data_IF_392603981113
#
_entry.id   IF_392603981113
#
_cell.length_a   1.000
_cell.length_b   1.000
_cell.length_c   1.000
_cell.angle_alpha   90.00
_cell.angle_beta   90.00
_cell.angle_gamma   90.00
#
_symmetry.space_group_name_H-M   'P 1'
#
loop_
_entity.id
_entity.type
_entity.pdbx_description
1 polymer ?
#
# COMPACT_ATOMS: atom_id res chain seq x y z
N UNK A 1 -25.06 -24.30 -0.77
CA UNK A 1 -23.61 -24.54 -0.53
C UNK A 1 -22.55 -24.10 -1.30
N UNK A 2 -22.91 -24.64 -2.79
CA UNK A 2 -21.29 -24.12 -3.43
C UNK A 2 -21.86 -22.31 -3.62
N UNK A 3 -22.07 -21.67 -3.11
CA UNK A 3 -21.64 -20.50 -3.45
C UNK A 3 -21.30 -19.81 -1.90
N UNK A 4 -21.25 -20.69 -0.95
CA UNK A 4 -20.60 -19.94 0.49
C UNK A 4 -19.44 -20.33 0.19
N UNK A 5 -18.83 -21.78 0.02
CA UNK A 5 -17.64 -22.40 -0.57
C UNK A 5 -16.86 -21.19 -1.21
N UNK A 6 -17.56 -21.30 -2.73
CA UNK A 6 -16.87 -20.24 -3.76
C UNK A 6 -16.32 -18.42 -2.75
N UNK A 7 -17.62 -18.00 -2.37
CA UNK A 7 -17.21 -16.62 -1.71
C UNK A 7 -16.05 -17.02 -0.34
N UNK A 8 -16.01 -18.49 0.28
CA UNK A 8 -15.00 -18.44 1.46
C UNK A 8 -13.12 -18.18 0.68
N UNK A 9 -13.65 -19.00 -0.34
CA UNK A 9 -12.33 -18.95 -1.78
C UNK A 9 -11.73 -18.01 -2.39
N UNK A 10 -12.45 -16.92 -2.20
CA UNK A 10 -11.85 -15.82 -2.97
C UNK A 10 -11.81 -14.80 -2.30
N UNK A 11 -12.22 -14.93 -0.69
CA UNK A 11 -11.42 -14.11 0.14
C UNK A 11 -10.27 -14.50 0.76
N UNK A 12 -10.22 -15.88 1.02
CA UNK A 12 -8.61 -16.36 1.11
C UNK A 12 -7.58 -15.75 -0.18
N UNK A 13 -7.91 -16.20 -1.20
CA UNK A 13 -7.74 -15.65 -2.26
C UNK A 13 -6.88 -14.13 -2.04
N UNK A 14 -7.78 -13.65 -1.56
CA UNK A 14 -7.75 -11.58 -1.59
C UNK A 14 -6.80 -11.66 -0.27
N UNK A 15 -6.66 -12.31 0.89
CA UNK A 15 -5.99 -12.30 2.15
C UNK A 15 -4.09 -12.40 1.15
N UNK A 16 -4.21 -13.88 0.98
CA UNK A 16 -2.85 -14.30 -0.11
C UNK A 16 -2.26 -13.30 -0.97
N UNK A 17 -3.01 -12.94 -1.58
CA UNK A 17 -2.49 -12.01 -2.87
C UNK A 17 -2.32 -10.47 -1.66
N UNK A 18 -3.12 -9.97 -1.11
CA UNK A 18 -2.45 -8.93 -0.46
C UNK A 18 -1.02 -8.72 0.39
N UNK A 19 -1.12 -10.15 1.35
CA UNK A 19 0.28 -10.08 1.74
C UNK A 19 1.36 -11.00 1.12
N UNK A 20 0.81 -11.17 0.20
CA UNK A 20 2.34 -11.75 -0.95
C UNK A 20 2.21 -9.85 -1.96
N UNK A 21 1.56 -9.38 -1.68
CA UNK A 21 2.19 -8.08 -2.27
C UNK A 21 2.95 -7.01 -1.38
N UNK A 22 2.14 -7.22 0.00
CA UNK A 22 3.08 -6.40 0.97
C UNK A 22 4.40 -7.42 1.12
N UNK A 23 4.55 -8.28 1.28
CA UNK A 23 6.08 -9.43 1.05
C UNK A 23 7.12 -8.61 -0.01
N UNK A 24 6.35 -9.04 -1.41
CA UNK A 24 7.29 -8.17 -2.58
C UNK A 24 7.40 -7.12 -2.33
N UNK A 25 6.43 -6.37 -1.68
CA UNK A 25 6.78 -4.86 -1.05
C UNK A 25 8.12 -4.02 -0.72
N UNK A 26 8.11 -5.31 0.53
CA UNK A 26 9.16 -5.01 1.41
C UNK A 26 10.59 -5.25 0.88
N UNK A 27 10.60 -6.58 0.14
CA UNK A 27 11.59 -6.90 -0.52
C UNK A 27 12.08 -5.83 -1.53
N UNK A 28 11.27 -5.12 -2.87
CA UNK A 28 11.93 -4.63 -3.39
C UNK A 28 12.21 -3.19 -2.97
N UNK A 29 11.54 -2.59 -1.40
CA UNK A 29 11.97 -1.65 -0.74
C UNK A 29 13.45 -1.57 -0.23
N UNK A 30 13.91 -3.36 0.22
CA UNK A 30 15.44 -2.84 0.47
C UNK A 30 16.37 -3.29 -0.57
N UNK A 31 16.02 -3.84 -1.76
CA UNK A 31 16.64 -3.76 -3.07
C UNK A 31 17.05 -2.18 -3.62
N UNK A 32 15.50 -1.34 -3.37
CA UNK A 32 15.46 0.11 -3.60
C UNK A 32 16.71 0.80 -2.97
N UNK A 33 16.65 0.33 -1.45
CA UNK A 33 17.63 1.15 -0.52
C UNK A 33 18.94 0.97 -0.72
N UNK A 34 19.34 0.54 -1.69
CA UNK A 34 21.08 -0.25 -2.09
C UNK A 34 21.11 0.46 -2.88
N UNK A 35 20.40 1.23 -3.70
CA UNK A 35 20.45 2.35 -4.78
C UNK A 35 20.42 3.59 -4.73
N UNK A 36 20.16 3.89 -3.33
CA UNK A 36 20.56 5.39 -3.02
C UNK A 36 21.40 5.86 -2.98
N UNK A 37 22.46 5.34 -2.17
CA UNK A 37 23.80 5.91 -2.87
C UNK A 37 24.23 6.38 -3.91
N UNK A 38 23.93 5.90 -5.10
CA UNK A 38 24.27 5.63 -6.51
C UNK A 38 23.48 7.33 -7.24
N UNK A 39 21.87 7.15 -6.78
CA UNK A 39 20.93 7.68 -7.56
C UNK A 39 20.14 8.41 -6.45
N UNK A 40 20.27 8.43 -5.21
CA UNK A 40 19.29 8.93 -4.41
C UNK A 40 17.90 8.33 -4.86
N UNK A 41 16.96 8.48 -3.40
CA UNK A 41 15.54 7.96 -3.38
C UNK A 41 14.87 8.44 -4.25
N UNK A 42 14.71 9.74 -5.13
CA UNK A 42 14.14 10.44 -6.08
C UNK A 42 14.03 9.73 -7.11
N UNK A 43 15.59 9.42 -7.36
CA UNK A 43 16.08 8.45 -8.68
C UNK A 43 15.50 7.21 -8.61
N UNK A 44 15.36 6.40 -7.45
CA UNK A 44 14.66 5.13 -7.37
C UNK A 44 13.40 5.23 -7.72
N UNK A 45 12.42 5.84 -7.12
CA UNK A 45 10.82 6.64 -7.19
C UNK A 45 10.87 6.32 -9.05
N UNK A 46 11.74 7.24 -10.06
CA UNK A 46 11.53 7.71 -10.89
C UNK A 46 11.72 6.33 -12.00
N UNK A 47 12.83 5.51 -11.60
CA UNK A 47 13.10 4.26 -12.22
C UNK A 47 11.95 3.44 -11.59
N UNK A 48 11.74 3.15 -10.44
CA UNK A 48 10.88 2.44 -9.98
C UNK A 48 9.24 2.40 -11.16
N UNK A 49 8.53 3.63 -11.40
CA UNK A 49 8.12 3.95 -12.17
C UNK A 49 8.11 3.82 -13.36
N UNK A 50 9.02 3.65 -13.90
CA UNK A 50 9.34 3.87 -15.33
C UNK A 50 9.72 2.11 -15.76
N UNK A 51 9.79 1.55 -14.96
CA UNK A 51 9.83 -0.35 -14.79
C UNK A 51 8.50 -1.04 -14.37
N UNK A 52 7.84 -0.63 -13.34
CA UNK A 52 6.37 -0.68 -13.52
C UNK A 52 5.73 -0.58 -14.89
N UNK A 53 5.73 0.81 -15.22
CA UNK A 53 5.23 0.53 -16.52
C UNK A 53 5.26 0.07 -18.10
N UNK A 54 6.63 0.13 -18.06
CA UNK A 54 7.31 -0.46 -18.97
C UNK A 54 7.02 -2.55 -18.97
N UNK A 55 6.65 -2.82 -17.86
CA UNK A 55 6.21 -4.60 -17.54
C UNK A 55 4.61 -3.93 -17.85
N UNK A 56 3.76 -3.18 -17.32
CA UNK A 56 2.46 -3.15 -17.05
C UNK A 56 1.45 -3.05 -18.64
N UNK A 57 2.47 -1.76 -18.74
CA UNK A 57 1.55 -1.67 -20.03
C UNK A 57 1.42 -2.42 -21.24
N UNK A 58 2.94 -2.95 -22.14
CA UNK A 58 2.93 -4.07 -23.04
C UNK A 58 2.27 -5.78 -22.69
N UNK A 59 2.00 -5.61 -21.32
CA UNK A 59 1.41 -6.75 -20.59
C UNK A 59 -0.04 -6.67 -21.08
N UNK A 60 -0.30 -5.93 -20.91
CA UNK A 60 -2.11 -5.83 -20.11
C UNK A 60 -2.51 -4.99 -21.80
N UNK A 61 -1.71 -3.89 -22.38
CA UNK A 61 -2.17 -3.40 -23.04
C UNK A 61 -3.70 -2.43 -23.35
N UNK A 62 -3.61 -1.99 -22.24
CA UNK A 62 -5.30 -1.35 -21.62
C UNK A 62 -5.43 -0.23 -22.94
N UNK A 63 -6.80 -0.46 -23.34
CA UNK A 63 -8.09 0.00 -24.12
C UNK A 63 -8.64 1.43 -23.55
N UNK A 64 -6.99 2.62 -23.51
CA UNK A 64 -7.26 3.51 -23.22
C UNK A 64 -8.34 4.28 -23.93
N UNK A 65 -8.70 4.53 -24.98
CA UNK A 65 -9.76 5.37 -26.10
C UNK A 65 -10.80 4.90 -25.35
N UNK A 66 -11.18 3.69 -24.97
CA UNK A 66 -12.82 3.04 -24.35
C UNK A 66 -13.07 3.95 -22.89
N UNK A 67 -12.14 4.25 -22.11
CA UNK A 67 -12.52 4.58 -21.20
C UNK A 67 -13.39 5.53 -20.95
N UNK A 68 -14.65 5.69 -20.74
CA UNK A 68 -15.42 6.56 -20.07
C UNK A 68 -14.82 7.67 -19.06
N UNK A 69 -15.67 8.99 -19.18
CA UNK A 69 -15.24 9.93 -18.45
C UNK A 69 -15.16 9.45 -16.87
N UNK A 70 -16.45 8.90 -16.35
CA UNK A 70 -16.47 8.18 -14.98
C UNK A 70 -15.20 7.20 -14.60
N UNK A 71 -14.69 6.36 -15.77
CA UNK A 71 -13.41 5.72 -15.34
C UNK A 71 -11.99 6.67 -14.94
N UNK A 72 -11.79 7.80 -16.00
CA UNK A 72 -11.03 8.29 -16.09
C UNK A 72 -10.45 9.34 -14.84
N UNK A 73 -11.33 9.55 -14.50
CA UNK A 73 -11.15 10.51 -13.29
C UNK A 73 -10.50 9.47 -11.61
N UNK A 74 -10.57 8.30 -11.40
CA UNK A 74 -9.73 7.44 -10.45
C UNK A 74 -8.87 7.20 -11.14
N UNK A 75 -8.25 7.37 -12.42
CA UNK A 75 -7.43 6.26 -13.21
C UNK A 75 -5.96 7.74 -12.83
N UNK A 76 -6.59 8.76 -13.23
CA UNK A 76 -5.83 9.68 -13.24
C UNK A 76 -5.13 10.54 -11.91
N UNK A 77 -5.95 10.34 -10.88
CA UNK A 77 -6.06 10.42 -9.46
C UNK A 77 -4.86 9.77 -8.91
N UNK A 78 -5.16 8.21 -9.42
CA UNK A 78 -4.81 6.87 -8.90
C UNK A 78 -2.76 7.35 -9.55
N UNK A 79 -2.32 7.89 -10.68
CA UNK A 79 -1.40 7.97 -11.34
C UNK A 79 -1.23 9.56 -10.55
N UNK A 80 -1.36 10.83 -10.02
CA UNK A 80 -0.77 11.37 -9.35
C UNK A 80 -0.70 10.64 -8.00
N UNK A 81 -1.45 10.29 -7.23
CA UNK A 81 -1.45 9.47 -5.73
C UNK A 81 0.12 8.84 -5.91
N UNK A 82 0.31 8.01 -6.68
CA UNK A 82 1.54 6.84 -6.99
C UNK A 82 2.80 7.83 -6.85
N UNK A 83 2.56 8.75 -7.21
CA UNK A 83 3.65 10.19 -7.17
C UNK A 83 4.31 10.55 -6.16
N UNK A 84 3.10 11.22 -5.52
CA UNK A 84 2.92 12.45 -4.27
C UNK A 84 3.20 11.51 -3.01
N UNK A 85 2.46 10.08 -3.07
CA UNK A 85 2.79 8.96 -1.96
C UNK A 85 4.03 8.39 -1.53
N UNK A 86 5.00 8.10 -2.37
CA UNK A 86 6.31 7.61 -2.98
C UNK A 86 7.02 8.90 -2.15
N UNK A 87 6.75 10.31 -3.09
CA UNK A 87 7.72 11.40 -2.96
C UNK A 87 7.65 12.32 -1.63
N UNK A 88 6.34 11.89 -0.85
CA UNK A 88 6.54 12.27 -0.03
C UNK A 88 7.15 12.12 1.65
N UNK A 89 6.46 10.31 0.90
CA UNK A 89 7.17 9.69 2.07
C UNK A 89 8.80 9.78 1.98
N UNK A 90 9.63 9.55 1.02
CA UNK A 90 11.02 9.83 0.90
C UNK A 90 11.58 11.25 1.52
N UNK A 91 10.67 11.94 1.10
CA UNK A 91 10.98 13.77 1.99
C UNK A 91 10.99 13.42 3.50
N UNK A 92 9.71 13.00 4.04
CA UNK A 92 9.63 13.15 5.17
C UNK A 92 10.51 12.12 5.67
N UNK A 93 10.90 10.81 5.81
CA UNK A 93 12.11 10.15 5.48
C UNK A 93 13.37 10.78 6.17
N UNK A 94 13.83 12.02 5.16
CA UNK A 94 15.09 12.51 5.31
C UNK A 94 15.26 13.38 6.62
N UNK A 95 13.41 14.16 6.68
CA UNK A 95 13.58 15.40 7.12
C UNK A 95 13.69 14.57 8.95
N UNK A 96 12.27 13.48 9.02
CA UNK A 96 12.21 13.09 10.68
C UNK A 96 12.94 11.37 10.38
N UNK A 97 13.34 10.98 9.96
CA UNK A 97 13.90 9.72 10.11
C UNK A 97 12.55 8.70 9.51
N UNK A 98 12.96 7.37 10.08
CA UNK A 98 12.62 6.35 8.93
C UNK A 98 11.01 6.01 10.49
N UNK A 99 11.62 5.95 11.05
CA UNK A 99 10.77 5.55 12.13
C UNK A 99 9.44 6.38 12.45
N UNK A 100 9.58 7.32 12.25
CA UNK A 100 8.40 8.38 12.38
C UNK A 100 7.88 8.23 11.15
N UNK A 101 8.51 8.72 10.00
CA UNK A 101 7.89 8.78 8.58
C UNK A 101 6.62 7.81 7.94
N UNK A 102 7.36 6.30 8.70
CA UNK A 102 6.61 5.34 8.07
C UNK A 102 5.33 5.14 9.32
N UNK A 103 5.07 5.71 10.52
CA UNK A 103 3.86 5.36 11.67
C UNK A 103 3.29 7.18 10.97
N UNK A 104 3.87 7.63 10.59
CA UNK A 104 2.72 9.38 10.18
C UNK A 104 1.85 7.98 8.70
N UNK A 105 2.48 7.54 7.53
CA UNK A 105 2.31 6.99 6.96
C UNK A 105 0.76 6.22 6.85
N UNK A 106 1.33 4.86 8.15
CA UNK A 106 0.47 4.00 8.42
C UNK A 106 -0.11 4.28 8.75
N UNK A 107 -0.78 5.54 9.32
CA UNK A 107 -2.39 6.79 9.62
C UNK A 107 -3.36 6.26 8.85
N UNK A 108 -2.65 6.77 7.24
CA UNK A 108 -3.64 6.62 6.42
C UNK A 108 -4.21 5.17 6.12
N UNK A 109 -3.84 3.91 5.49
CA UNK A 109 -4.60 2.56 5.94
C UNK A 109 -5.79 2.50 7.40
N UNK A 110 -4.43 2.85 8.41
CA UNK A 110 -5.26 3.10 9.90
C UNK A 110 -6.51 3.86 9.72
N UNK A 111 -6.62 5.04 9.38
CA UNK A 111 -7.87 6.03 8.86
C UNK A 111 -8.65 4.93 7.96
N UNK A 112 -8.37 4.62 7.17
CA UNK A 112 -9.33 3.64 5.75
C UNK A 112 -10.08 2.36 6.58
N UNK A 113 -9.29 1.79 7.65
CA UNK A 113 -9.80 0.97 8.59
C UNK A 113 -10.88 1.16 9.48
N UNK A 114 -10.16 2.45 10.33
CA UNK A 114 -11.11 2.86 11.40
C UNK A 114 -12.34 3.41 10.85
N UNK A 115 -12.88 4.74 9.51
CA UNK A 115 -13.90 5.25 8.92
C UNK A 115 -13.99 3.79 8.03
N UNK A 116 -14.27 3.36 7.71
CA UNK A 116 -14.50 2.16 6.52
C UNK A 116 -15.62 0.92 8.13
N UNK A 117 -14.98 0.83 8.71
CA UNK A 117 -15.94 -0.58 9.86
C UNK A 117 -17.09 0.46 10.80
N UNK A 118 -17.91 -0.96 10.62
CA UNK A 118 -18.89 -0.38 11.29
C UNK A 118 -18.96 -1.03 12.22
N UNK A 119 -18.52 -1.96 12.93
CA UNK A 119 -17.99 -2.55 14.19
C UNK A 119 -17.15 -2.59 14.93
N UNK A 120 -17.56 -2.15 16.17
CA UNK A 120 -16.47 -2.22 17.64
C UNK A 120 -15.18 -3.18 17.20
N UNK A 121 -15.42 -4.32 17.25
CA UNK A 121 -14.19 -5.07 16.89
C UNK A 121 -13.20 -4.75 15.66
N UNK A 122 -14.29 -4.73 14.47
CA UNK A 122 -12.79 -3.98 13.51
C UNK A 122 -12.01 -2.74 14.17
N UNK A 123 -12.80 -1.65 14.60
CA UNK A 123 -11.81 -1.05 15.53
C UNK A 123 -10.93 -0.80 16.27
N UNK A 124 -11.15 -1.52 17.41
CA UNK A 124 -10.36 -2.84 18.64
C UNK A 124 -8.94 -3.11 17.42
N UNK A 125 -8.78 -4.30 16.49
CA UNK A 125 -8.23 -4.96 15.24
C UNK A 125 -7.32 -3.42 15.18
N UNK A 126 -7.77 -2.74 14.50
CA UNK A 126 -7.20 -1.64 14.14
C UNK A 126 -6.58 -0.65 14.74
N UNK A 127 -7.05 -0.47 16.17
CA UNK A 127 -6.23 0.03 17.38
C UNK A 127 -4.97 -0.37 17.69
N UNK A 128 -5.39 -1.96 17.85
CA UNK A 128 -4.18 -2.79 18.31
C UNK A 128 -3.24 -2.84 17.34
N UNK A 129 -3.24 -2.70 15.83
CA UNK A 129 -2.49 -2.97 14.61
C UNK A 129 -1.38 -1.75 14.96
N UNK A 130 -2.15 -0.11 15.15
CA UNK A 130 -1.99 0.86 15.51
C UNK A 130 -0.64 0.58 16.81
N UNK A 131 -0.71 0.06 17.43
CA UNK A 131 -0.50 0.29 18.61
C UNK A 131 0.97 -0.48 18.43
N UNK A 132 1.00 -2.34 17.56
CA UNK A 132 1.39 -2.67 17.32
C UNK A 132 3.14 -1.87 16.19
N UNK A 133 2.42 -1.34 15.50
CA UNK A 133 3.09 -0.67 14.22
C UNK A 133 3.94 0.39 14.91
N UNK A 134 3.36 1.51 15.94
CA UNK A 134 4.28 2.29 16.67
C UNK A 134 5.27 1.75 17.98
N UNK A 135 5.26 0.30 18.27
CA UNK A 135 6.14 -0.57 18.81
C UNK A 135 7.20 -0.41 18.26
N UNK A 136 6.89 -1.33 16.77
CA UNK A 136 8.23 -1.46 15.78
C UNK A 136 8.49 -0.26 15.36
N UNK A 137 8.15 0.96 14.96
CA UNK A 137 8.64 1.97 14.79
C UNK A 137 9.54 2.76 15.61
N UNK A 138 9.21 2.92 16.79
CA UNK A 138 9.80 4.01 17.52
C UNK A 138 9.71 4.77 17.30
N UNK A 139 8.61 6.10 16.70
CA UNK A 139 9.00 7.31 16.43
C UNK A 139 9.62 8.34 17.23
N UNK A 140 10.58 9.08 16.52
CA UNK A 140 11.16 10.22 17.79
C UNK A 140 10.61 11.30 17.97
N UNK A 141 10.24 12.29 18.86
CA UNK A 141 9.68 13.13 18.76
C UNK A 141 10.47 14.36 18.05
N UNK A 142 9.81 15.11 17.14
CA UNK A 142 10.55 16.13 16.58
C UNK A 142 9.82 17.22 16.85
N UNK A 143 10.62 18.49 16.10
CA UNK A 143 9.88 20.02 15.88
C UNK A 143 10.33 20.34 14.40
N UNK A 144 10.52 19.31 13.78
CA UNK A 144 10.11 19.62 12.02
C UNK A 144 8.54 19.08 11.54
N UNK A 145 7.71 19.85 11.60
CA UNK A 145 6.58 19.64 11.37
C UNK A 145 6.18 20.17 9.69
N UNK A 146 7.04 20.70 8.79
CA UNK A 146 7.52 20.14 7.78
C UNK A 146 7.61 18.58 7.11
N UNK A 147 8.64 17.83 7.55
CA UNK A 147 8.58 16.40 7.68
C UNK A 147 7.80 16.03 7.96
N UNK A 148 6.91 16.42 9.38
CA UNK A 148 5.61 15.81 9.67
C UNK A 148 4.65 16.10 8.74
N UNK A 149 4.20 17.07 7.81
CA UNK A 149 3.41 17.40 7.21
C UNK A 149 3.46 16.27 6.07
N UNK A 150 4.83 16.30 5.60
CA UNK A 150 4.85 15.26 4.44
C UNK A 150 4.51 14.03 4.83
N UNK A 151 4.81 13.49 6.32
CA UNK A 151 4.29 12.25 6.23
C UNK A 151 2.53 12.13 6.50
N UNK A 152 2.08 13.00 6.91
CA UNK A 152 0.40 13.67 6.78
C UNK A 152 0.06 13.52 5.25
N UNK A 153 0.99 13.85 4.25
CA UNK A 153 0.29 13.84 2.64
C UNK A 153 0.62 12.46 2.18
N UNK A 154 1.76 11.93 2.76
CA UNK A 154 1.82 10.01 2.37
C UNK A 154 0.55 9.48 3.01
N UNK A 155 0.22 9.45 4.15
CA UNK A 155 -1.01 9.21 5.03
C UNK A 155 -2.08 9.27 4.28
N UNK A 156 -2.41 10.56 3.70
CA UNK A 156 -3.90 10.68 3.33
C UNK A 156 -3.63 10.34 1.36
N UNK A 157 -2.58 10.20 0.94
CA UNK A 157 -1.90 9.37 -0.07
C UNK A 157 -2.71 7.85 -0.38
N UNK A 158 -1.65 7.34 0.79
CA UNK A 158 -2.35 6.09 1.05
C UNK A 158 -3.61 5.60 0.88
N UNK A 159 -4.24 6.28 1.83
CA UNK A 159 -5.80 6.04 1.95
C UNK A 159 -6.43 6.24 0.70
N UNK A 160 -5.99 7.48 0.15
CA UNK A 160 -6.36 7.35 -1.03
C UNK A 160 -6.44 6.42 -2.64
N UNK A 161 -4.91 6.39 -2.17
CA UNK A 161 -4.56 4.80 -3.13
C UNK A 161 -5.40 3.98 -3.15
N UNK A 162 -5.52 3.40 -1.31
CA UNK A 162 -6.55 2.50 -1.10
C UNK A 162 -8.10 2.62 -1.25
N UNK A 163 -8.93 3.54 -1.51
CA UNK A 163 -10.01 3.71 -1.89
C UNK A 163 -10.02 3.86 -3.73
N UNK A 164 -9.05 4.68 -4.37
CA UNK A 164 -9.09 4.72 -5.59
C UNK A 164 -8.97 3.00 -6.61
N UNK A 165 -8.30 1.98 -5.83
CA UNK A 165 -7.52 0.70 -6.34
C UNK A 165 -8.76 0.11 -5.97
N UNK A 166 -9.60 0.40 -4.95
CA UNK A 166 -11.05 0.01 -4.62
C UNK A 166 -12.43 0.57 -5.90
N UNK A 167 -12.04 1.53 -6.06
CA UNK A 167 -13.30 2.24 -6.97
C UNK A 167 -12.86 1.44 -8.44
N UNK A 168 -11.74 1.45 -8.96
CA UNK A 168 -10.85 1.36 -10.22
C UNK A 168 -11.57 -0.04 -10.23
N UNK A 169 -10.93 -1.28 -9.39
CA UNK A 169 -11.23 -2.64 -9.12
C UNK A 169 -12.82 -2.80 -9.32
N UNK A 170 -13.76 -1.97 -8.90
CA UNK A 170 -15.30 -1.79 -9.54
C UNK A 170 -15.78 -1.34 -11.01
N UNK A 171 -14.96 -0.75 -11.51
CA UNK A 171 -15.08 -0.32 -12.68
C UNK A 171 -14.25 -0.40 -13.68
N UNK A 172 -13.47 -1.10 -13.64
CA UNK A 172 -12.91 -1.24 -14.97
C UNK A 172 -12.61 -2.74 -14.90
N UNK A 173 -12.29 -3.30 -15.76
CA UNK A 173 -11.98 -5.02 -15.91
C UNK A 173 -10.58 -5.14 -15.99
N UNK A 174 -10.09 -6.55 -15.26
CA UNK A 174 -8.79 -6.70 -15.15
C UNK A 174 -7.78 -5.82 -14.67
N UNK A 175 -6.77 -5.46 -14.74
CA UNK A 175 -5.92 -4.90 -14.12
C UNK A 175 -5.66 -3.18 -15.25
N UNK A 176 -6.19 -3.25 -15.81
CA UNK A 176 -6.10 -1.89 -17.34
C UNK A 176 -6.04 -0.32 -16.35
N UNK A 177 -7.23 -0.06 -15.20
CA UNK A 177 -7.14 0.90 -14.96
C UNK A 177 -5.75 1.30 -13.63
N UNK A 178 -5.13 0.38 -13.20
CA UNK A 178 -3.72 0.73 -12.31
C UNK A 178 -2.60 0.45 -13.36
N UNK A 179 -2.48 -0.37 -14.67
CA UNK A 179 -1.62 -0.11 -15.17
C UNK A 179 -1.47 0.83 -16.28
N UNK A 180 -2.64 1.71 -16.56
CA UNK A 180 -3.00 3.17 -17.06
C UNK A 180 -2.56 4.08 -16.20
N UNK A 181 -2.70 4.06 -15.18
CA UNK A 181 -2.02 5.42 -14.09
C UNK A 181 -0.90 5.08 -14.13
N UNK A 182 -0.27 3.79 -13.71
CA UNK A 182 1.21 3.70 -13.66
C UNK A 182 1.89 3.50 -14.64
N UNK A 183 1.32 3.90 -15.99
CA UNK A 183 2.05 4.57 -17.19
C UNK A 183 2.00 5.98 -17.61
N UNK A 184 0.58 6.86 -16.49
CA UNK A 184 0.81 8.04 -16.79
C UNK A 184 1.65 8.48 -15.45
N UNK A 185 1.72 8.00 -14.04
CA UNK A 185 2.93 8.37 -13.13
C UNK A 185 3.93 8.33 -13.95
N UNK A 186 4.40 7.33 -14.80
CA UNK A 186 5.48 7.49 -15.15
C UNK A 186 6.34 8.31 -15.96
N UNK A 187 5.04 8.82 -17.01
CA UNK A 187 5.08 9.92 -17.68
C UNK A 187 5.79 11.76 -17.16
N UNK A 188 4.67 11.20 -15.81
CA UNK A 188 5.06 12.44 -15.33
C UNK A 188 6.61 12.56 -14.25
N UNK A 189 6.96 11.25 -13.94
CA UNK A 189 7.98 11.04 -13.50
C UNK A 189 9.43 11.24 -14.57
N UNK A 190 9.72 10.44 -15.82
CA UNK A 190 10.14 10.75 -17.06
C UNK A 190 11.22 11.47 -16.71
N UNK A 191 10.56 12.80 -16.83
CA UNK A 191 11.97 14.15 -17.03
C UNK A 191 12.76 14.38 -15.66
N UNK A 192 12.02 13.28 -14.64
CA UNK A 192 13.01 13.41 -13.36
C UNK A 192 14.13 12.36 -13.10
N UNK A 193 13.70 11.16 -13.66
CA UNK A 193 14.42 10.09 -13.98
C UNK A 193 15.14 10.16 -15.05
N UNK A 194 14.94 10.52 -16.21
CA UNK A 194 16.20 11.14 -17.10
C UNK A 194 16.70 12.21 -16.36
N UNK A 195 16.62 13.11 -16.27
CA UNK A 195 17.81 14.50 -15.62
C UNK A 195 18.57 13.51 -14.41
N UNK A 196 18.37 12.68 -13.47
CA UNK A 196 18.94 11.68 -12.51
C UNK A 196 19.89 11.16 -13.20
N UNK A 197 19.64 10.29 -13.78
CA UNK A 197 20.38 9.49 -14.73
C UNK A 197 21.70 9.77 -15.67
N UNK A 198 21.14 10.99 -16.27
CA UNK A 198 22.46 11.96 -16.60
C UNK A 198 23.09 12.46 -15.69
N UNK A 199 23.04 12.83 -14.76
CA UNK A 199 23.56 13.77 -14.03
C UNK A 199 24.33 12.51 -12.76
N UNK A 200 23.66 11.91 -12.27
CA UNK A 200 24.16 10.93 -11.08
C UNK A 200 24.99 10.01 -11.67
N UNK A 201 24.78 9.20 -12.75
CA UNK A 201 25.53 8.52 -13.80
C UNK A 201 25.37 6.99 -12.76
N UNK A 202 24.39 6.53 -12.06
CA UNK A 202 24.55 5.31 -11.30
C UNK A 202 25.23 4.54 -11.81
N UNK A 203 25.99 3.40 -11.04
CA UNK A 203 26.55 2.25 -11.65
C UNK A 203 25.42 0.97 -11.58
N UNK A 204 26.23 -0.30 -12.56
CA UNK A 204 25.15 -1.04 -12.50
C UNK A 204 24.68 -1.99 -11.92
N UNK A 205 25.46 -1.57 -10.56
CA UNK A 205 24.21 -2.31 -9.36
C UNK A 205 23.43 -1.48 -8.65
N UNK A 206 23.71 -0.73 -8.57
CA UNK A 206 22.74 0.54 -8.29
C UNK A 206 21.08 0.74 -9.17
N UNK A 207 21.59 0.27 -10.93
CA UNK A 207 20.75 0.32 -11.44
C UNK A 207 20.10 -0.85 -11.40
N UNK A 208 20.38 -1.87 -11.54
CA UNK A 208 19.79 -3.46 -11.14
C UNK A 208 18.96 -3.46 -9.99
N UNK A 209 19.35 -2.61 -8.39
CA UNK A 209 18.64 -2.39 -7.64
C UNK A 209 17.25 -2.13 -7.73
N UNK A 210 17.64 -0.44 -8.43
CA UNK A 210 16.38 0.25 -8.63
C UNK A 210 15.57 -0.54 -9.77
N UNK A 211 15.89 -1.11 -10.72
CA UNK A 211 14.97 -2.25 -11.09
C UNK A 211 14.38 -3.01 -10.62
N UNK A 212 14.98 -3.79 -10.00
CA UNK A 212 14.27 -4.98 -9.15
C UNK A 212 13.06 -4.22 -7.76
N UNK A 213 13.39 -3.37 -7.45
CA UNK A 213 12.44 -2.22 -6.90
C UNK A 213 11.12 -1.79 -7.89
N UNK A 214 11.48 -1.91 -9.25
CA UNK A 214 10.27 -1.10 -9.62
C UNK A 214 9.89 -2.31 -10.13
N UNK A 215 9.95 -3.77 -10.33
CA UNK A 215 9.21 -4.76 -10.37
C UNK A 215 8.85 -5.52 -8.91
N UNK A 216 9.40 -5.30 -8.01
CA UNK A 216 9.01 -6.24 -6.66
C UNK A 216 8.19 -5.18 -5.46
N UNK A 217 8.68 -3.72 -5.84
CA UNK A 217 7.87 -3.01 -5.07
C UNK A 217 6.73 -1.60 -5.75
N UNK A 218 6.58 -1.81 -6.94
CA UNK A 218 6.04 -1.39 -8.03
C UNK A 218 4.97 -2.48 -8.94
N UNK A 219 5.52 -2.78 -9.84
CA UNK A 219 4.47 -3.83 -10.18
C UNK A 219 3.62 -4.54 -9.65
N UNK A 220 4.39 -5.56 -8.98
CA UNK A 220 3.67 -7.00 -8.32
C UNK A 220 2.66 -5.89 -7.13
N UNK A 221 3.21 -5.27 -6.12
CA UNK A 221 2.29 -4.88 -5.62
C UNK A 221 0.99 -3.86 -6.61
N UNK A 222 1.27 -3.26 -6.96
CA UNK A 222 -0.05 -2.49 -7.69
C UNK A 222 -1.64 -3.32 -8.25
N UNK A 223 -1.15 -4.48 -8.43
CA UNK A 223 -1.28 -5.35 -9.49
C UNK A 223 -1.98 -6.45 -8.04
N UNK A 224 -1.36 -6.78 -7.21
CA UNK A 224 -1.52 -6.99 -6.18
C UNK A 224 -2.96 -6.78 -5.49
N UNK A 225 -2.32 -5.24 -4.86
CA UNK A 225 -3.44 -4.84 -3.96
C UNK A 225 -4.83 -4.73 -4.88
N UNK A 226 -4.77 -4.55 -6.30
CA UNK A 226 -5.60 -3.92 -6.87
C UNK A 226 -6.49 -5.50 -6.90
N UNK A 227 -6.05 -6.83 -7.17
CA UNK A 227 -6.03 -7.74 -6.63
C UNK A 227 -7.34 -8.41 -5.83
N UNK A 228 -6.46 -7.82 -4.59
CA UNK A 228 -6.96 -7.79 -3.27
C UNK A 228 -8.11 -7.21 -2.92
N UNK A 229 -8.19 -5.95 -3.07
CA UNK A 229 -9.21 -5.03 -3.21
C UNK A 229 -10.50 -5.04 -4.01
N UNK A 230 -10.52 -6.07 -4.41
CA UNK A 230 -11.56 -6.55 -5.36
C UNK A 230 -12.02 -7.79 -4.68
N UNK A 231 -11.52 -8.42 -3.70
CA UNK A 231 -12.16 -9.84 -3.03
C UNK A 231 -12.03 -9.34 -1.58
N UNK A 232 -11.60 -8.69 -0.93
CA UNK A 232 -11.50 -7.95 0.40
C UNK A 232 -12.05 -6.54 0.48
N UNK A 233 -12.94 -6.60 1.59
CA UNK A 233 -13.13 -5.19 1.75
C UNK A 233 -11.99 -4.02 2.69
N UNK A 234 -11.99 -2.79 1.70
CA UNK A 234 -11.20 -1.95 2.56
C UNK A 234 -10.57 -1.94 4.04
N UNK A 235 -11.25 -1.61 4.89
CA UNK A 235 -11.17 -1.99 6.42
C UNK A 235 -9.95 -3.14 6.38
N UNK A 236 -10.53 -4.34 5.60
CA UNK A 236 -9.89 -5.09 6.63
C UNK A 236 -8.37 -5.25 5.69
N UNK A 237 -8.58 -5.02 4.87
CA UNK A 237 -7.25 -4.44 3.57
C UNK A 237 -6.13 -3.51 4.83
N UNK A 238 -6.80 -2.48 4.92
CA UNK A 238 -6.13 -1.40 5.75
C UNK A 238 -5.78 -2.11 6.92
N UNK A 239 -6.46 -2.95 7.71
CA UNK A 239 -5.47 -3.98 8.69
C UNK A 239 -4.60 -4.93 8.58
N UNK A 240 -4.53 -5.39 7.19
CA UNK A 240 -3.71 -6.25 6.93
C UNK A 240 -2.25 -5.68 6.31
N UNK A 241 -2.82 -4.17 5.67
CA UNK A 241 -1.15 -3.32 5.56
C UNK A 241 -0.34 -3.14 6.78
N UNK A 242 -1.24 -3.31 8.18
CA UNK A 242 -0.04 -3.20 9.66
C UNK A 242 1.30 -4.33 9.11
N UNK A 243 0.93 -5.30 8.68
CA UNK A 243 2.27 -6.68 8.26
C UNK A 243 3.20 -5.53 7.45
N UNK A 244 3.27 -4.93 7.34
CA UNK A 244 4.39 -4.08 6.39
C UNK A 244 5.63 -3.89 7.50
N UNK A 245 5.35 -3.23 8.51
CA UNK A 245 6.41 -2.86 9.45
C UNK A 245 7.18 -4.20 10.31
N UNK A 246 6.24 -5.53 9.96
CA UNK A 246 6.53 -6.99 10.84
C UNK A 246 7.55 -7.24 9.28
N UNK A 247 7.02 -7.05 8.30
CA UNK A 247 8.11 -7.73 6.93
C UNK A 247 9.47 -6.91 7.28
N UNK A 248 9.10 -5.87 7.14
CA UNK A 248 10.31 -4.70 7.13
C UNK A 248 11.31 -5.16 8.30
N UNK A 249 10.68 -5.34 9.41
CA UNK A 249 11.75 -5.66 10.73
C UNK A 249 12.53 -7.18 10.54
N UNK A 250 11.75 -7.94 9.75
CA UNK A 250 12.13 -8.92 9.63
C UNK A 250 13.63 -9.76 8.48
N UNK A 251 12.90 -8.80 7.09
CA UNK A 251 13.93 -8.21 6.38
C UNK A 251 15.27 -7.67 6.94
N UNK A 252 15.27 -6.75 7.68
CA UNK A 252 16.08 -5.87 8.41
C UNK A 252 16.83 -6.80 8.82
N UNK A 253 16.31 -7.26 9.59
CA UNK A 253 17.20 -8.47 11.05
C UNK A 253 17.74 -9.88 9.91
N UNK A 254 17.33 -10.09 8.64
CA UNK A 254 17.67 -11.05 7.80
C UNK A 254 18.84 -10.61 7.51
N UNK A 255 19.14 -9.15 6.49
CA UNK A 255 19.83 -8.72 5.55
C UNK A 255 20.56 -7.79 6.12
N UNK A 256 19.93 -6.86 7.28
CA UNK A 256 20.98 -6.44 7.86
C UNK A 256 22.01 -6.89 9.38
N UNK A 257 21.70 -7.98 9.56
CA UNK A 257 21.72 -8.73 10.91
C UNK A 257 21.53 -7.60 12.10
N UNK A 258 20.29 -6.92 11.98
CA UNK A 258 19.86 -6.41 13.47
C UNK A 258 18.92 -7.15 14.31
N UNK A 259 19.13 -6.92 15.02
CA UNK A 259 18.27 -7.86 16.53
C UNK A 259 17.56 -7.25 16.76
N UNK A 260 16.13 -8.00 16.65
CA UNK A 260 15.50 -7.99 17.35
C UNK A 260 15.11 -7.44 18.87
N UNK A 261 14.89 -6.27 19.88
CA UNK A 261 14.88 -6.09 21.09
C UNK A 261 13.14 -6.81 21.39
N UNK A 262 12.97 -6.70 22.55
CA UNK A 262 12.14 -7.32 23.14
C UNK A 262 10.37 -6.86 22.57
N UNK A 263 10.58 -4.99 22.34
CA UNK A 263 9.21 -4.35 22.14
C UNK A 263 9.47 -4.42 20.47
N UNK A 264 10.49 -4.90 20.15
CA UNK A 264 9.65 -5.03 18.18
C UNK A 264 8.83 -5.83 18.21
N UNK A 265 9.63 -7.62 19.31
CA UNK A 265 8.38 -8.65 19.47
C UNK A 265 7.23 -8.49 19.92
N UNK A 266 6.70 -7.38 20.73
CA UNK A 266 5.66 -7.03 21.82
C UNK A 266 4.87 -6.67 20.17
N UNK A 267 5.38 -5.42 19.43
CA UNK A 267 4.90 -5.29 18.51
C UNK A 267 4.17 -6.03 17.30
N UNK A 268 4.87 -6.97 16.85
CA UNK A 268 4.93 -8.12 16.06
C UNK A 268 3.84 -9.05 16.44
N UNK A 269 3.64 -9.00 17.79
CA UNK A 269 2.66 -10.08 18.60
C UNK A 269 1.32 -9.40 17.86
N UNK A 270 1.09 -8.07 18.57
CA UNK A 270 0.30 -7.05 18.71
C UNK A 270 -0.54 -7.24 17.03
N UNK A 271 0.35 -7.17 16.30
CA UNK A 271 -0.05 -6.90 14.58
C UNK A 271 -0.78 -8.06 14.42
N UNK A 272 0.25 -9.12 15.03
CA UNK A 272 -0.10 -10.58 14.43
C UNK A 272 -1.44 -11.06 15.02
N UNK A 273 -1.81 -10.86 15.93
CA UNK A 273 -3.36 -11.11 16.77
C UNK A 273 -4.23 -10.13 16.58
N UNK A 274 -3.91 -8.77 15.92
CA UNK A 274 -4.58 -7.72 15.11
C UNK A 274 -5.44 -8.28 14.11
N UNK A 275 -4.51 -8.24 12.98
CA UNK A 275 -4.91 -9.15 11.72
C UNK A 275 -5.27 -10.33 11.99
N UNK A 276 -5.17 -11.57 12.66
CA UNK A 276 -5.64 -12.85 12.61
C UNK A 276 -7.27 -12.85 13.52
N UNK A 277 -7.76 -11.75 14.47
CA UNK A 277 -8.79 -10.88 15.06
C UNK A 277 -9.23 -10.87 13.88
N UNK A 278 -9.11 -10.01 13.04
CA UNK A 278 -9.65 -8.72 12.25
C UNK A 278 -10.14 -10.05 10.37
N UNK A 279 -9.43 -10.87 10.95
CA UNK A 279 -9.76 -12.41 9.60
C UNK A 279 -10.43 -13.16 10.05
N UNK A 280 -11.04 -13.37 11.43
CA UNK A 280 -12.19 -14.48 12.44
C UNK A 280 -13.55 -13.91 12.97
N UNK A 281 -13.23 -12.16 12.88
CA UNK A 281 -14.31 -11.47 13.29
C UNK A 281 -15.05 -11.53 11.86
N UNK A 282 -16.43 -11.57 12.32
CA UNK A 282 -17.70 -11.87 11.05
C UNK A 282 -17.36 -10.48 10.75
N UNK A 283 -17.13 -9.84 9.20
CA UNK A 283 -17.34 -8.42 8.65
C UNK A 283 -19.28 -8.22 9.07
N UNK A 284 -19.08 -7.21 9.80
CA UNK A 284 -20.49 -6.85 9.67
C UNK A 284 -21.18 -6.36 8.87
N UNK A 285 -22.41 -7.67 8.27
CA UNK A 285 -23.05 -7.29 6.81
C UNK A 285 -24.25 -6.25 7.53
N UNK A 286 -24.74 -5.84 6.48
CA UNK A 286 -26.16 -4.36 7.37
C UNK A 286 -27.08 -5.41 7.28
N UNK A 287 -27.23 -5.33 8.87
CA UNK A 287 -28.51 -6.69 9.04
C UNK A 287 -29.74 -5.82 9.02
N UNK A 288 -30.58 -6.41 7.80
CA UNK A 288 -31.48 -6.03 7.15
C UNK A 288 -32.30 -5.10 7.98
N UNK A 289 -32.49 -4.05 7.85
CA UNK A 289 -33.20 -2.87 8.91
C UNK A 289 -34.78 -2.67 8.13
N UNK A 290 -35.22 -4.06 7.12
CA UNK A 290 -36.54 -4.89 6.60
C UNK A 290 -37.14 -5.54 7.62
N UNK A 291 -36.81 -5.91 8.41
CA UNK A 291 -37.89 -7.27 8.83
C UNK A 291 -38.75 -6.58 10.30
N UNK A 292 -38.28 -5.40 10.52
CA UNK A 292 -39.53 -4.72 11.32
C UNK A 292 -40.65 -4.19 10.99
N UNK A 293 -40.92 -3.70 9.43
CA UNK A 293 -41.95 -2.51 8.79
C UNK A 293 -43.50 -3.71 8.72
N UNK A 294 -43.12 -4.75 8.27
CA UNK A 294 -44.08 -5.99 8.04
C UNK A 294 -45.43 -6.39 8.82
N UNK A 295 -45.02 -5.98 10.18
CA UNK A 295 -46.44 -6.94 11.03
C UNK A 295 -47.01 -6.07 12.04
N UNK A 296 -47.49 -4.92 11.68
CA UNK A 296 -48.80 -3.88 12.08
C UNK A 296 -49.70 -3.95 11.39
N UNK A 297 -50.22 -4.35 10.76
CA UNK A 297 -51.71 -4.59 9.97
C UNK A 297 -52.60 -5.75 10.15
N UNK A 298 -53.37 -5.81 11.24
CA UNK A 298 -54.34 -5.98 11.20
C UNK A 298 -54.88 -6.20 12.82
#
# INVERSE_FOLDING_TARGET
MINMQRAGSGRIAGIATALGGALSNQLGAASGSLAFPGMGPLGVVAVRQLVAAMILLPVVRPRIRDLTRAQWWPVLLLALVFGIMNLTLYLAVERVGLGLAVTLEFCGPLAVALLSTRTRNGAICAAIAAAGVMAITRPQPTTDYLGVGLGLIAACSWAAYILLNRTIGSRIPGVEGTATATGISAVLFLPIGVWILITTRPDMFALLCAVGAGVLASTVPFVADLIALRKIPAHLFGILMSINPVLAAFIGAILLHEELGTIEWVGIALIVAANTAALLLPSGTPRDATAGAGQRRD
#
